data_IF_366216725916
#
_entry.id   IF_366216725916
#
_cell.length_a   1.000
_cell.length_b   1.000
_cell.length_c   1.000
_cell.angle_alpha   90.00
_cell.angle_beta   90.00
_cell.angle_gamma   90.00
#
_symmetry.space_group_name_H-M   'P 1'
#
loop_
_entity.id
_entity.type
_entity.pdbx_description
1 polymer ?
#
# COMPACT_ATOMS: atom_id res chain seq x y z
N UNK A 1 11.81 50.64 -8.73
CA UNK A 1 11.54 50.07 -7.49
C UNK A 1 10.41 48.71 -7.68
N UNK A 2 9.03 49.48 -7.62
CA UNK A 2 7.98 48.28 -7.79
C UNK A 2 8.47 46.92 -8.27
N UNK A 3 9.00 46.89 -9.57
CA UNK A 3 9.04 45.74 -10.28
C UNK A 3 9.89 45.05 -9.99
N UNK A 4 11.22 45.64 -8.92
CA UNK A 4 12.29 44.83 -8.68
C UNK A 4 11.69 43.97 -7.43
N UNK A 5 10.89 44.44 -7.00
CA UNK A 5 10.30 44.01 -5.46
C UNK A 5 9.36 42.89 -6.26
N UNK A 6 8.89 42.96 -6.89
CA UNK A 6 7.65 42.05 -7.41
C UNK A 6 8.56 41.06 -8.06
N UNK A 7 9.50 41.28 -9.06
CA UNK A 7 10.17 40.20 -9.30
C UNK A 7 10.62 39.18 -8.53
N UNK A 8 11.37 39.72 -6.91
CA UNK A 8 12.25 39.10 -5.94
C UNK A 8 10.74 38.19 -5.90
N UNK A 9 10.08 38.90 -5.34
CA UNK A 9 9.02 38.00 -4.46
C UNK A 9 8.53 36.79 -5.56
N UNK A 10 8.27 37.10 -6.53
CA UNK A 10 7.61 36.04 -7.55
C UNK A 10 8.69 35.12 -7.79
N UNK A 11 9.87 35.02 -7.93
CA UNK A 11 11.27 33.98 -7.71
C UNK A 11 11.15 33.57 -6.38
N UNK A 12 11.31 34.54 -5.32
CA UNK A 12 11.09 33.50 -3.77
C UNK A 12 9.92 32.60 -3.99
N UNK A 13 8.46 32.60 -4.04
CA UNK A 13 7.79 31.99 -4.47
C UNK A 13 8.13 30.82 -5.22
N UNK A 14 8.70 31.08 -6.58
CA UNK A 14 9.14 29.90 -7.56
C UNK A 14 9.76 29.17 -7.09
N UNK A 15 11.11 29.83 -6.13
CA UNK A 15 11.91 28.90 -5.27
C UNK A 15 11.13 28.34 -4.13
N UNK A 16 10.35 28.44 -3.77
CA UNK A 16 10.05 27.98 -2.19
C UNK A 16 9.06 26.59 -3.11
N UNK A 17 8.25 26.71 -4.00
CA UNK A 17 7.48 25.46 -4.75
C UNK A 17 8.54 24.40 -5.77
N UNK A 18 9.31 25.38 -6.27
CA UNK A 18 10.52 24.33 -6.83
C UNK A 18 11.22 23.51 -6.06
N UNK A 19 11.60 24.05 -5.18
CA UNK A 19 12.24 23.33 -3.82
C UNK A 19 11.27 22.60 -2.80
N UNK A 20 9.89 22.58 -2.95
CA UNK A 20 9.28 21.83 -2.06
C UNK A 20 9.41 22.28 -0.46
N UNK A 21 9.51 23.28 -0.36
CA UNK A 21 10.02 24.03 1.18
C UNK A 21 8.81 23.68 2.08
N UNK A 22 8.94 23.50 3.43
CA UNK A 22 7.62 23.14 4.13
C UNK A 22 7.59 24.50 3.86
N UNK A 23 5.83 24.47 4.92
CA UNK A 23 5.51 25.59 4.82
C UNK A 23 5.64 26.52 5.71
N UNK A 24 5.89 26.64 6.23
CA UNK A 24 6.95 27.15 7.48
C UNK A 24 8.03 28.33 6.62
N UNK A 25 9.21 27.58 6.07
CA UNK A 25 10.42 27.87 5.97
C UNK A 25 9.74 28.74 4.72
N UNK A 26 8.64 28.68 3.81
CA UNK A 26 7.99 29.07 2.62
C UNK A 26 7.56 30.47 3.12
N UNK A 27 6.79 30.18 4.13
CA UNK A 27 6.08 31.35 5.34
C UNK A 27 7.37 32.24 5.42
N UNK A 28 8.33 32.28 6.30
CA UNK A 28 9.50 33.02 6.72
C UNK A 28 9.99 33.27 5.57
N UNK A 29 10.18 32.59 4.14
CA UNK A 29 11.24 32.74 3.00
C UNK A 29 10.28 34.31 2.37
N UNK A 30 8.96 34.64 2.57
CA UNK A 30 8.13 35.28 1.94
C UNK A 30 8.14 36.78 3.11
N UNK A 31 7.75 36.49 4.08
CA UNK A 31 8.15 37.60 5.45
C UNK A 31 9.47 38.45 5.52
N UNK A 32 10.70 37.65 5.24
CA UNK A 32 11.99 38.05 5.02
C UNK A 32 11.82 39.04 3.20
N UNK A 33 11.03 38.80 2.68
CA UNK A 33 11.10 39.84 1.27
C UNK A 33 10.18 40.52 1.87
N UNK A 34 9.04 40.81 2.31
CA UNK A 34 7.88 42.08 2.63
C UNK A 34 9.10 42.90 3.41
N UNK A 35 10.11 42.63 4.89
CA UNK A 35 10.66 43.22 5.51
C UNK A 35 11.53 44.06 4.79
N UNK A 36 12.70 42.83 4.07
CA UNK A 36 13.44 44.00 2.61
C UNK A 36 12.38 45.17 1.98
N UNK A 37 11.57 44.80 1.88
CA UNK A 37 10.99 45.72 1.01
C UNK A 37 10.53 47.15 1.74
N UNK A 38 9.97 46.29 3.34
CA UNK A 38 9.67 47.83 4.13
C UNK A 38 10.75 48.52 4.21
N UNK A 39 12.11 48.10 4.31
CA UNK A 39 13.13 49.02 5.04
C UNK A 39 13.62 49.69 3.36
N UNK A 40 13.92 48.97 1.99
CA UNK A 40 14.66 49.71 1.04
C UNK A 40 13.66 50.01 -0.36
N UNK A 41 12.12 49.72 0.26
CA UNK A 41 11.29 50.28 -1.08
C UNK A 41 10.46 51.61 -0.39
N UNK A 42 10.41 52.56 -1.23
CA UNK A 42 10.03 54.09 -1.24
C UNK A 42 8.06 53.66 -1.15
N UNK A 43 7.78 52.52 -0.81
CA UNK A 43 6.33 52.48 -0.50
C UNK A 43 5.75 53.50 0.68
N UNK A 44 4.56 54.16 0.30
CA UNK A 44 3.82 54.86 1.69
C UNK A 44 3.55 53.48 2.66
N UNK A 45 4.33 54.34 3.60
CA UNK A 45 3.58 53.47 5.38
C UNK A 45 2.19 52.61 4.81
N UNK A 46 0.75 53.01 4.57
CA UNK A 46 -0.37 52.53 4.11
C UNK A 46 -0.15 51.23 3.14
N UNK A 47 1.00 51.63 2.35
CA UNK A 47 1.04 49.80 1.41
C UNK A 47 1.94 49.21 2.05
N UNK A 48 2.74 49.60 2.58
CA UNK A 48 3.27 48.35 3.52
C UNK A 48 2.36 47.82 4.50
N UNK A 49 1.77 48.69 5.39
CA UNK A 49 0.71 47.82 6.21
C UNK A 49 -0.25 47.48 5.48
N UNK A 50 -0.58 47.34 4.10
CA UNK A 50 -1.44 46.31 3.48
C UNK A 50 -1.14 45.39 2.93
N UNK A 51 0.39 44.94 2.75
CA UNK A 51 0.74 44.13 2.25
C UNK A 51 1.25 42.76 3.31
N UNK A 52 1.40 43.91 4.81
CA UNK A 52 1.98 43.17 5.97
C UNK A 52 0.68 42.34 6.38
N UNK A 53 -0.31 43.41 6.42
CA UNK A 53 -1.89 42.81 6.55
C UNK A 53 -2.57 41.40 5.87
N UNK A 54 -2.31 41.65 4.38
CA UNK A 54 -2.50 40.22 3.60
C UNK A 54 -1.91 38.91 4.04
N UNK A 55 -0.35 39.73 3.62
CA UNK A 55 0.19 38.64 4.30
C UNK A 55 -0.21 38.07 5.52
N UNK A 56 -0.10 38.29 6.72
CA UNK A 56 -1.01 37.73 7.75
C UNK A 56 -2.33 36.90 7.78
N UNK A 57 -2.78 37.63 6.66
CA UNK A 57 -4.26 36.98 6.74
C UNK A 57 -4.43 35.36 6.09
N UNK A 58 -3.43 35.73 4.96
CA UNK A 58 -2.98 34.11 4.65
C UNK A 58 -2.31 33.38 5.32
N UNK A 59 -1.07 33.91 5.95
CA UNK A 59 -0.14 33.42 6.53
C UNK A 59 -0.60 32.46 8.03
N UNK A 60 -1.69 33.39 8.69
CA UNK A 60 -2.06 33.41 10.09
C UNK A 60 -2.99 31.82 9.81
N UNK A 61 -4.21 31.61 8.97
CA UNK A 61 -4.70 30.50 8.73
C UNK A 61 -3.81 29.52 8.04
N UNK A 62 -2.84 29.56 7.65
CA UNK A 62 -2.58 28.16 6.84
C UNK A 62 -1.04 27.75 7.98
N UNK A 63 -0.60 28.62 9.04
CA UNK A 63 0.22 28.06 9.72
C UNK A 63 0.04 27.38 10.83
N UNK A 64 -1.15 28.21 11.42
CA UNK A 64 -1.88 27.45 12.58
C UNK A 64 -2.76 26.25 12.33
N UNK A 65 -2.92 25.06 12.90
CA UNK A 65 -3.38 24.11 11.97
C UNK A 65 -5.61 24.24 12.71
N UNK A 66 -5.84 24.53 13.78
CA UNK A 66 -6.67 25.21 14.28
C UNK A 66 -7.44 25.68 12.83
N UNK A 67 -6.87 27.17 12.45
CA UNK A 67 -7.53 27.74 11.76
C UNK A 67 -7.60 26.97 9.89
N UNK A 68 -6.10 26.22 10.09
CA UNK A 68 -6.09 25.53 8.80
C UNK A 68 -7.28 24.50 8.54
N UNK A 69 -7.60 23.58 9.24
CA UNK A 69 -8.19 22.85 9.61
C UNK A 69 -9.75 23.36 8.90
N UNK A 70 -10.45 24.48 10.04
CA UNK A 70 -11.78 24.80 10.03
C UNK A 70 -11.88 25.83 8.53
N UNK A 71 -10.66 26.58 8.28
CA UNK A 71 -11.16 27.36 6.81
C UNK A 71 -10.36 26.77 5.77
N UNK A 72 -9.68 25.56 5.77
CA UNK A 72 -9.13 24.80 4.28
C UNK A 72 -9.35 23.63 4.36
N UNK A 73 -9.07 23.03 5.25
CA UNK A 73 -8.69 21.68 5.08
C UNK A 73 -10.18 21.11 5.02
N UNK A 74 -11.03 21.49 5.77
CA UNK A 74 -12.38 20.55 6.04
C UNK A 74 -13.31 21.21 4.54
N UNK A 75 -13.04 22.10 4.14
CA UNK A 75 -14.11 22.93 3.28
C UNK A 75 -13.61 21.78 1.64
N UNK A 76 -12.00 21.79 1.38
CA UNK A 76 -11.15 20.61 0.74
C UNK A 76 -11.86 19.37 0.88
N UNK A 77 -11.86 19.02 1.78
CA UNK A 77 -12.72 17.55 2.15
C UNK A 77 -14.07 17.26 2.03
N UNK A 78 -14.63 18.38 2.20
CA UNK A 78 -16.09 18.25 1.33
C UNK A 78 -16.40 18.34 0.05
N UNK A 79 -15.57 19.34 -0.72
CA UNK A 79 -15.59 19.13 -2.57
C UNK A 79 -15.15 17.38 -2.63
N UNK A 80 -14.07 16.79 -2.03
CA UNK A 80 -13.81 15.72 -2.46
C UNK A 80 -14.36 15.08 -2.36
N UNK A 81 -15.39 14.56 -1.03
CA UNK A 81 -16.09 13.58 -1.18
C UNK A 81 -17.16 13.49 -2.13
N UNK A 82 -17.78 14.70 -2.67
CA UNK A 82 -18.94 14.50 -3.99
C UNK A 82 -18.16 14.06 -5.34
N UNK A 83 -16.50 13.79 -5.39
CA UNK A 83 -15.96 13.25 -6.23
C UNK A 83 -15.51 11.67 -6.02
N UNK A 84 -15.45 11.84 -5.14
CA UNK A 84 -15.48 9.79 -4.58
C UNK A 84 -16.35 9.00 -4.99
N UNK A 85 -16.20 8.34 -5.97
CA UNK A 85 -17.48 7.34 -5.98
C UNK A 85 -18.01 6.82 -4.77
N UNK A 86 -19.37 6.75 -4.47
CA UNK A 86 -19.98 6.25 -4.04
C UNK A 86 -20.12 4.48 -3.94
N UNK A 87 -19.18 3.72 -2.61
CA UNK A 87 -19.22 2.66 -2.22
C UNK A 87 -20.52 1.59 -2.21
N UNK A 88 -20.67 0.75 -3.35
CA UNK A 88 -21.79 -0.40 -2.81
C UNK A 88 -21.73 -0.79 -1.93
N UNK A 89 -22.53 -1.76 -0.98
CA UNK A 89 -22.72 -2.30 0.10
C UNK A 89 -21.69 -3.89 0.09
N UNK A 90 -21.45 -4.31 -1.33
CA UNK A 90 -21.08 -5.34 -1.74
C UNK A 90 -19.52 -4.68 -1.76
N UNK A 91 -19.25 -3.89 -2.24
CA UNK A 91 -17.78 -3.26 -2.20
C UNK A 91 -16.95 -3.11 -0.71
N UNK A 92 -17.94 -2.63 0.17
CA UNK A 92 -17.72 -2.26 1.31
C UNK A 92 -17.58 -3.14 1.83
N UNK A 93 -18.20 -4.66 1.89
CA UNK A 93 -18.16 -5.55 2.94
C UNK A 93 -16.52 -6.61 2.32
N UNK A 94 -16.52 -6.68 0.82
CA UNK A 94 -15.37 -7.15 0.28
C UNK A 94 -14.43 -5.90 0.94
N UNK A 95 -14.46 -4.75 0.91
CA UNK A 95 -12.73 -3.89 2.11
C UNK A 95 -12.94 -4.19 3.36
N UNK A 96 -13.63 -3.84 4.17
CA UNK A 96 -14.08 -4.05 5.36
C UNK A 96 -13.63 -5.80 5.76
N UNK A 97 -13.88 -7.18 5.07
CA UNK A 97 -13.24 -8.07 5.31
C UNK A 97 -12.04 -8.11 4.89
N UNK A 98 -11.56 -7.23 4.68
CA UNK A 98 -9.79 -6.87 4.11
C UNK A 98 -9.10 -6.21 5.95
N UNK A 99 -7.70 -6.53 5.61
CA UNK A 99 -7.00 -5.91 6.49
C UNK A 99 -6.16 -4.99 6.15
N UNK A 100 -6.09 -3.72 7.24
CA UNK A 100 -4.96 -2.67 6.98
C UNK A 100 -3.78 -3.09 7.27
N UNK A 101 -2.83 -2.99 6.65
CA UNK A 101 -1.54 -3.62 6.70
C UNK A 101 -0.58 -2.32 6.85
N UNK A 102 0.81 -2.01 6.18
CA UNK A 102 1.62 -1.28 6.03
C UNK A 102 1.20 0.41 5.15
N UNK A 103 -0.04 -0.04 4.38
CA UNK A 103 -0.49 1.08 3.60
C UNK A 103 -1.60 2.18 4.33
N UNK A 104 -1.85 1.59 5.32
CA UNK A 104 -2.53 2.38 6.32
C UNK A 104 -1.97 3.38 7.09
N UNK A 105 -0.40 3.29 6.99
CA UNK A 105 0.47 4.38 7.51
C UNK A 105 0.57 5.30 6.05
N UNK A 106 0.42 4.69 5.15
CA UNK A 106 0.97 5.84 3.97
C UNK A 106 -0.26 6.98 3.70
N UNK A 107 -1.61 6.26 3.69
CA UNK A 107 -2.86 7.02 4.09
C UNK A 107 -3.40 7.70 4.89
N UNK A 108 -2.42 7.42 6.07
CA UNK A 108 -3.08 8.22 7.35
C UNK A 108 -2.31 9.76 7.07
N UNK A 109 -1.42 9.90 6.31
CA UNK A 109 -1.11 11.49 5.45
C UNK A 109 0.32 11.64 6.63
N UNK A 110 0.07 10.74 7.83
CA UNK A 110 1.53 11.50 8.61
C UNK A 110 2.20 9.78 9.09
N UNK A 111 2.50 9.00 8.29
CA UNK A 111 3.24 7.33 8.08
C UNK A 111 4.60 7.52 9.48
N UNK A 112 4.23 6.37 10.46
CA UNK A 112 5.22 6.39 11.36
C UNK A 112 6.78 5.11 10.40
N UNK A 113 7.87 6.15 9.91
CA UNK A 113 8.57 5.60 9.39
C UNK A 113 9.57 4.65 10.09
N UNK A 114 9.39 4.91 11.38
CA UNK A 114 10.21 3.73 12.16
C UNK A 114 9.78 2.81 11.98
N UNK A 115 8.61 2.47 12.47
CA UNK A 115 7.43 1.29 12.63
C UNK A 115 8.13 0.32 10.76
N UNK A 116 7.80 1.43 10.10
CA UNK A 116 7.86 0.84 8.20
C UNK A 116 9.19 -0.16 8.20
N UNK A 117 10.47 1.04 8.60
CA UNK A 117 11.83 0.37 8.52
C UNK A 117 11.97 -0.78 9.31
N UNK A 118 11.16 -0.77 10.76
CA UNK A 118 11.88 -2.23 11.28
C UNK A 118 11.11 -3.45 11.01
N UNK A 119 10.34 -3.14 9.73
CA UNK A 119 9.35 -4.58 9.48
C UNK A 119 10.47 -5.28 8.55
N UNK A 120 10.84 -6.72 9.34
CA UNK A 120 11.47 -7.60 8.95
C UNK A 120 11.46 -8.02 7.72
N UNK A 121 12.29 -8.44 6.73
CA UNK A 121 12.25 -9.24 5.19
C UNK A 121 11.80 -10.31 5.67
N UNK A 122 10.39 -11.06 5.26
CA UNK A 122 10.22 -12.37 5.14
C UNK A 122 11.18 -13.18 5.19
N UNK A 123 11.24 -14.51 5.96
CA UNK A 123 12.18 -15.89 5.62
C UNK A 123 11.01 -17.21 5.74
N UNK A 124 11.66 -17.89 4.83
CA UNK A 124 11.42 -19.12 5.01
C UNK A 124 11.85 -20.01 5.92
N UNK A 125 11.24 -20.43 6.71
CA UNK A 125 11.67 -21.19 7.95
C UNK A 125 11.89 -22.43 7.47
N UNK A 126 13.23 -23.30 8.09
CA UNK A 126 13.98 -24.19 7.30
C UNK A 126 13.09 -25.50 6.86
N UNK A 127 11.73 -25.69 7.10
CA UNK A 127 10.37 -26.63 6.73
C UNK A 127 10.37 -26.14 5.34
N UNK A 128 9.83 -25.21 5.42
CA UNK A 128 9.56 -24.65 3.80
C UNK A 128 10.31 -24.09 3.11
N UNK A 129 12.02 -23.83 3.70
CA UNK A 129 12.98 -24.35 2.59
C UNK A 129 12.72 -25.47 1.99
N UNK A 130 12.91 -26.50 2.91
CA UNK A 130 13.25 -28.07 2.59
C UNK A 130 12.02 -28.46 1.30
N UNK A 131 10.72 -27.87 1.87
CA UNK A 131 9.77 -28.01 1.17
C UNK A 131 9.58 -27.78 -0.71
N UNK A 132 10.45 -26.58 -0.51
CA UNK A 132 10.39 -25.66 -1.78
C UNK A 132 12.03 -26.24 -2.52
N UNK A 133 12.45 -26.69 -1.90
CA UNK A 133 13.91 -27.26 -2.49
C UNK A 133 13.84 -28.63 -2.48
N UNK A 134 13.09 -29.57 -2.05
CA UNK A 134 12.33 -30.89 -2.30
C UNK A 134 11.28 -31.21 -3.36
N UNK A 135 10.21 -31.79 -2.39
CA UNK A 135 9.11 -31.67 -3.04
C UNK A 135 8.48 -31.01 -4.29
N UNK A 136 8.85 -29.48 -4.03
CA UNK A 136 8.49 -28.80 -5.62
C UNK A 136 9.34 -28.91 -6.48
N UNK A 137 10.61 -29.00 -6.20
CA UNK A 137 11.50 -29.61 -7.20
C UNK A 137 11.28 -30.15 -8.04
N UNK A 138 10.91 -31.64 -7.02
CA UNK A 138 10.50 -33.28 -8.13
C UNK A 138 9.03 -32.88 -8.63
N UNK A 139 8.35 -32.06 -7.82
CA UNK A 139 6.63 -31.24 -9.03
C UNK A 139 7.10 -31.09 -10.36
N UNK A 140 8.14 -29.75 -10.33
CA UNK A 140 8.77 -29.24 -11.32
C UNK A 140 9.17 -30.12 -12.74
N UNK A 141 9.98 -31.46 -12.11
CA UNK A 141 10.48 -32.18 -12.75
C UNK A 141 9.62 -33.42 -13.51
N UNK A 142 8.28 -33.37 -12.84
CA UNK A 142 7.55 -34.28 -13.53
C UNK A 142 6.53 -33.42 -14.02
N UNK A 143 6.32 -32.39 -14.08
CA UNK A 143 5.66 -31.50 -15.27
C UNK A 143 6.20 -31.34 -16.43
N UNK A 144 5.27 -31.69 -17.58
CA UNK A 144 5.51 -31.50 -19.00
C UNK A 144 4.44 -30.26 -19.79
N UNK A 145 4.39 -29.32 -19.20
CA UNK A 145 3.45 -28.23 -19.81
C UNK A 145 3.01 -28.11 -21.60
N UNK A 146 3.81 -28.80 -22.39
CA UNK A 146 2.93 -29.21 -23.50
C UNK A 146 2.28 -30.12 -23.46
N UNK A 147 2.62 -31.71 -23.15
CA UNK A 147 1.67 -32.70 -22.73
C UNK A 147 0.42 -31.97 -22.15
N UNK A 148 0.72 -31.45 -21.10
CA UNK A 148 -0.33 -30.99 -20.23
C UNK A 148 -1.75 -30.09 -21.04
N UNK A 149 -0.76 -29.18 -21.93
CA UNK A 149 -2.19 -28.45 -22.22
C UNK A 149 -2.78 -28.55 -23.72
N UNK A 150 -1.51 -29.36 -24.65
CA UNK A 150 -1.66 -29.51 -26.01
C UNK A 150 -2.32 -30.87 -26.49
N UNK A 151 -1.73 -31.63 -25.56
CA UNK A 151 -2.56 -33.00 -25.59
C UNK A 151 -3.28 -33.81 -24.33
N UNK A 152 -3.04 -33.77 -23.17
CA UNK A 152 -4.29 -33.85 -22.03
C UNK A 152 -5.11 -33.50 -21.69
N UNK A 153 -4.73 -32.34 -21.83
CA UNK A 153 -5.66 -31.43 -21.44
C UNK A 153 -6.17 -31.36 -19.74
N UNK A 154 -5.20 -32.03 -19.08
CA UNK A 154 -5.22 -32.51 -17.72
C UNK A 154 -4.04 -32.29 -17.05
N UNK A 155 -3.52 -32.40 -16.27
CA UNK A 155 -2.70 -33.13 -15.27
C UNK A 155 -2.59 -34.46 -15.54
N UNK A 156 -1.28 -35.13 -15.74
CA UNK A 156 -1.38 -36.30 -15.78
C UNK A 156 -1.49 -37.70 -14.43
N UNK A 157 -1.90 -38.39 -14.05
CA UNK A 157 -2.71 -38.59 -13.15
C UNK A 157 -1.67 -38.91 -11.60
N UNK A 158 -0.27 -38.99 -12.22
CA UNK A 158 0.88 -39.01 -11.12
C UNK A 158 1.45 -37.58 -10.94
N UNK A 159 0.97 -36.65 -11.58
CA UNK A 159 1.00 -35.41 -11.22
C UNK A 159 0.19 -35.03 -10.11
N UNK A 160 -1.10 -35.60 -10.22
CA UNK A 160 -2.73 -35.41 -9.53
C UNK A 160 -2.17 -36.09 -8.62
N UNK A 161 -1.38 -37.16 -8.46
CA UNK A 161 -1.44 -37.93 -7.13
C UNK A 161 0.00 -37.54 -6.32
N UNK A 162 1.27 -36.72 -6.81
CA UNK A 162 2.13 -36.57 -6.44
C UNK A 162 1.41 -35.29 -5.34
N UNK A 163 0.86 -34.21 -6.44
CA UNK A 163 0.11 -32.83 -5.75
C UNK A 163 -0.46 -33.23 -4.34
N UNK A 164 -1.50 -34.17 -4.68
CA UNK A 164 -2.08 -34.77 -3.19
C UNK A 164 -1.57 -35.12 -2.24
N UNK A 165 -0.34 -35.95 -2.53
CA UNK A 165 0.23 -36.91 -1.73
C UNK A 165 0.90 -36.39 -0.55
N UNK A 166 1.81 -35.05 -0.98
CA UNK A 166 2.99 -34.26 -0.88
C UNK A 166 2.27 -32.84 -0.12
N UNK A 167 1.16 -32.77 -0.06
CA UNK A 167 0.13 -31.62 0.53
C UNK A 167 0.18 -30.06 -0.05
N UNK A 168 0.40 -30.28 -1.54
CA UNK A 168 0.46 -28.94 -1.80
C UNK A 168 -1.06 -28.09 -1.94
N UNK A 169 -2.11 -29.11 -1.89
CA UNK A 169 -3.17 -28.06 -1.14
C UNK A 169 -3.73 -27.89 -0.28
N UNK A 170 -2.80 -28.39 0.85
CA UNK A 170 -3.14 -27.84 2.16
C UNK A 170 -1.98 -27.24 2.87
N UNK A 171 -1.13 -26.61 1.96
CA UNK A 171 -0.15 -25.39 2.74
C UNK A 171 -0.37 -24.67 3.96
N UNK A 172 -1.95 -24.12 3.44
CA UNK A 172 -2.22 -22.89 4.44
C UNK A 172 -2.43 -23.61 5.09
N UNK A 173 -3.51 -24.81 5.46
CA UNK A 173 -4.03 -25.22 6.65
C UNK A 173 -3.19 -25.51 7.97
N UNK A 174 -3.90 -25.23 8.62
CA UNK A 174 -3.01 -25.80 10.43
C UNK A 174 -2.40 -27.23 10.53
N UNK A 175 -1.49 -27.69 10.48
CA UNK A 175 -0.98 -28.94 11.32
C UNK A 175 -2.20 -29.88 12.42
N UNK A 176 -3.14 -29.59 13.11
CA UNK A 176 -3.51 -29.97 14.01
C UNK A 176 -5.17 -30.60 12.67
N UNK A 177 -5.21 -29.99 11.43
CA UNK A 177 -6.25 -30.17 10.86
C UNK A 177 -5.32 -30.91 9.18
N UNK A 178 -3.92 -31.73 9.82
CA UNK A 178 -3.07 -32.66 8.72
C UNK A 178 -3.10 -31.85 7.45
N UNK A 179 -2.79 -30.29 7.46
CA UNK A 179 -1.98 -29.57 6.75
C UNK A 179 -0.40 -29.22 6.96
N UNK A 180 0.06 -28.00 6.28
CA UNK A 180 1.77 -27.95 6.79
C UNK A 180 1.70 -26.64 7.79
N UNK A 181 0.71 -25.77 7.40
CA UNK A 181 0.08 -24.60 8.11
C UNK A 181 1.72 -23.40 7.72
N UNK A 182 1.79 -23.40 6.37
CA UNK A 182 2.96 -22.64 5.80
C UNK A 182 2.65 -20.88 5.73
N UNK A 183 3.51 -20.13 5.40
CA UNK A 183 3.25 -19.15 5.45
C UNK A 183 3.18 -18.35 4.03
N UNK A 184 2.77 -17.34 3.93
CA UNK A 184 2.27 -16.73 2.53
C UNK A 184 3.51 -16.47 1.97
N UNK A 185 4.65 -16.20 2.31
CA UNK A 185 6.21 -16.34 1.54
C UNK A 185 6.38 -17.74 0.98
N UNK A 186 5.79 -18.87 1.77
CA UNK A 186 6.34 -20.28 1.50
C UNK A 186 5.25 -20.55 -0.35
N UNK A 187 3.81 -20.26 0.64
CA UNK A 187 3.18 -20.52 -0.60
C UNK A 187 3.32 -19.69 -1.69
N UNK A 188 3.66 -18.48 -1.95
CA UNK A 188 4.12 -17.75 -2.61
C UNK A 188 5.31 -17.81 -3.48
N UNK A 189 6.29 -18.50 -2.73
CA UNK A 189 7.73 -19.01 -3.09
C UNK A 189 7.37 -20.59 -3.83
N UNK A 190 6.57 -21.32 -3.98
CA UNK A 190 6.20 -23.00 -4.07
C UNK A 190 5.48 -22.46 -5.41
N UNK A 191 4.45 -21.46 -5.48
CA UNK A 191 3.37 -21.16 -6.48
C UNK A 191 5.03 -20.87 -7.92
N UNK A 192 5.26 -19.93 -7.24
CA UNK A 192 5.93 -18.87 -8.49
C UNK A 192 7.28 -20.10 -9.26
N UNK A 193 7.91 -20.79 -8.07
CA UNK A 193 8.45 -22.02 -8.45
C UNK A 193 8.08 -22.83 -9.68
N UNK A 194 6.83 -23.44 -9.45
CA UNK A 194 5.83 -23.87 -10.45
C UNK A 194 5.47 -23.28 -11.34
N UNK A 195 5.34 -21.91 -11.20
CA UNK A 195 4.54 -21.43 -12.57
C UNK A 195 5.54 -20.92 -13.51
N UNK A 196 6.75 -21.54 -13.28
CA UNK A 196 8.35 -20.65 -14.25
C UNK A 196 8.11 -22.31 -14.95
N UNK A 197 7.37 -23.43 -14.69
CA UNK A 197 7.37 -24.82 -15.30
C UNK A 197 5.68 -24.81 -16.12
N UNK A 198 4.67 -24.42 -15.50
CA UNK A 198 3.70 -24.66 -15.95
C UNK A 198 2.50 -23.98 -15.10
N UNK A 199 1.59 -23.16 -15.81
CA UNK A 199 0.91 -22.00 -14.87
C UNK A 199 -0.22 -22.89 -14.85
N UNK A 200 -0.60 -23.61 -16.00
CA UNK A 200 -1.93 -24.95 -15.60
C UNK A 200 -1.56 -25.59 -13.71
N UNK A 201 -0.50 -26.08 -13.46
CA UNK A 201 -0.16 -26.68 -12.56
C UNK A 201 -0.08 -25.85 -11.10
N UNK A 202 0.46 -24.44 -11.31
CA UNK A 202 0.91 -23.26 -10.56
C UNK A 202 -0.73 -23.19 -10.07
N UNK A 203 -1.68 -22.60 -10.74
CA UNK A 203 -2.72 -22.22 -10.59
C UNK A 203 -3.55 -23.22 -9.92
N UNK A 204 -3.99 -24.49 -10.35
CA UNK A 204 -4.68 -25.86 -9.88
C UNK A 204 -3.98 -25.98 -8.41
N UNK A 205 -2.91 -25.59 -7.84
CA UNK A 205 -2.59 -25.66 -6.64
C UNK A 205 -2.36 -24.63 -6.27
N UNK A 206 -2.53 -23.06 -6.37
CA UNK A 206 -2.92 -21.61 -5.81
C UNK A 206 -4.23 -21.47 -4.98
N UNK A 207 -5.08 -21.87 -6.16
CA UNK A 207 -6.39 -21.66 -6.11
C UNK A 207 -7.05 -22.19 -4.21
N UNK A 208 -7.13 -23.59 -3.69
CA UNK A 208 -7.29 -23.82 -2.80
C UNK A 208 -6.23 -23.40 -2.14
N UNK A 209 -5.44 -22.81 -2.09
CA UNK A 209 -4.69 -22.06 -0.67
C UNK A 209 -4.65 -20.27 -0.76
N UNK A 210 -5.21 -19.82 -1.55
CA UNK A 210 -5.24 -19.00 -1.52
C UNK A 210 -7.47 -18.37 -1.30
N UNK A 211 -7.96 -19.30 -2.42
CA UNK A 211 -9.46 -18.46 -2.61
C UNK A 211 -10.09 -19.66 -1.81
N UNK A 212 -9.39 -20.65 -1.89
CA UNK A 212 -10.16 -22.15 -1.45
C UNK A 212 -11.24 -22.43 0.10
N UNK A 213 -11.89 -23.03 0.30
CA UNK A 213 -12.61 -23.10 1.16
C UNK A 213 -11.92 -23.31 2.72
N UNK A 214 -10.94 -23.50 2.89
CA UNK A 214 -10.07 -23.84 3.94
C UNK A 214 -9.83 -22.27 4.44
N UNK A 215 -9.61 -21.17 3.55
CA UNK A 215 -9.32 -19.98 4.39
C UNK A 215 -10.84 -19.28 4.79
N UNK A 216 -11.83 -19.38 4.08
CA UNK A 216 -12.83 -19.05 4.75
C UNK A 216 -13.28 -19.77 6.00
N UNK A 217 -13.31 -21.07 5.86
CA UNK A 217 -13.89 -21.70 7.70
C UNK A 217 -12.45 -21.66 8.71
N UNK A 218 -11.72 -21.30 8.46
CA UNK A 218 -10.27 -20.86 9.29
C UNK A 218 -10.89 -19.52 9.92
N UNK A 219 -11.44 -18.52 9.08
CA UNK A 219 -11.82 -17.19 9.84
C UNK A 219 -12.94 -17.51 9.99
N UNK A 220 -14.50 -18.15 9.36
CA UNK A 220 -15.37 -17.78 9.62
C UNK A 220 -16.39 -18.61 10.18
N UNK A 221 -15.76 -20.36 10.44
CA UNK A 221 -15.97 -21.59 10.19
C UNK A 221 -16.32 -22.01 11.77
N UNK A 222 -17.51 -22.54 12.04
CA UNK A 222 -17.46 -23.01 14.12
C UNK A 222 -16.34 -23.87 14.23
N UNK A 223 -16.20 -24.41 15.34
CA UNK A 223 -15.38 -25.45 15.22
C UNK A 223 -15.64 -26.90 15.19
N UNK A 224 -16.95 -27.11 14.86
CA UNK A 224 -17.29 -27.88 14.61
C UNK A 224 -16.98 -28.25 12.94
N UNK A 225 -17.44 -27.24 12.06
CA UNK A 225 -17.14 -27.20 10.68
C UNK A 225 -15.27 -27.56 10.30
N UNK A 226 -14.60 -26.14 11.13
CA UNK A 226 -13.10 -26.87 10.88
C UNK A 226 -12.39 -28.03 11.43
N UNK A 227 -13.37 -29.02 12.39
CA UNK A 227 -12.79 -30.58 12.67
C UNK A 227 -14.04 -31.35 11.85
N UNK A 228 -14.31 -31.03 10.89
CA UNK A 228 -15.33 -31.98 9.90
C UNK A 228 -14.90 -32.05 8.30
N UNK A 229 -14.56 -30.65 8.40
CA UNK A 229 -13.84 -30.46 6.24
C UNK A 229 -12.83 -30.26 7.30
#
# INVERSE_FOLDING_TARGET
MCIVWSSIFIAVLWAVFYLRLPLIAGTVAVAAVLLAASTWSEASGLVQTLYWAVFLLIAAPLNLPVLRRALVSDRVLIMFRKVMPSMSDTEREALEAGSVWWDGELFSGKPDWSKLLETPAPKLSPEERAFLDGPTETLCRMIDDWHITQEDRDLPPEVWSYIKDNGFFSMIIPKQYGGLAFSALAHSSVVLKISSRSITAAVTIMVPNSLGPAELLLRYGTDEQKNHY
#
